data_IF_017537141329
#
_entry.id   IF_017537141329
#
_cell.length_a   1.000
_cell.length_b   1.000
_cell.length_c   1.000
_cell.angle_alpha   90.00
_cell.angle_beta   90.00
_cell.angle_gamma   90.00
#
_symmetry.space_group_name_H-M   'P 1'
#
loop_
_entity.id
_entity.type
_entity.pdbx_description
1 polymer ?
#
# COMPACT_ATOMS: atom_id res chain seq x y z
N UNK A 1 61.23 -23.84 -46.90
CA UNK A 1 59.34 -23.69 -46.18
C UNK A 1 59.45 -23.68 -44.57
N UNK A 2 59.15 -22.48 -44.53
CA UNK A 2 59.61 -22.05 -42.74
C UNK A 2 58.86 -20.60 -42.30
N UNK A 3 58.50 -20.15 -42.91
CA UNK A 3 58.47 -18.68 -42.90
C UNK A 3 56.50 -18.35 -42.41
N UNK A 4 55.89 -18.85 -42.85
CA UNK A 4 54.28 -18.16 -43.24
C UNK A 4 53.36 -19.27 -41.83
N UNK A 5 53.75 -19.55 -40.68
CA UNK A 5 53.16 -20.08 -39.58
C UNK A 5 53.21 -19.05 -38.35
N UNK A 6 54.03 -17.86 -38.88
CA UNK A 6 54.19 -16.72 -37.44
C UNK A 6 53.19 -15.43 -37.46
N UNK A 7 52.97 -15.69 -38.54
CA UNK A 7 51.88 -14.50 -39.31
C UNK A 7 50.88 -14.87 -39.17
N UNK A 8 50.32 -16.34 -38.93
CA UNK A 8 48.79 -16.69 -38.84
C UNK A 8 48.64 -16.95 -37.36
N UNK A 9 49.47 -17.19 -36.48
CA UNK A 9 49.91 -17.06 -34.75
C UNK A 9 49.37 -15.45 -34.56
N UNK A 10 50.51 -14.61 -35.31
CA UNK A 10 49.94 -13.40 -34.77
C UNK A 10 48.86 -12.74 -34.63
N UNK A 11 47.92 -12.59 -36.48
CA UNK A 11 46.56 -12.49 -36.50
C UNK A 11 45.94 -14.00 -35.36
N UNK A 12 45.58 -14.90 -34.92
CA UNK A 12 45.10 -15.33 -33.97
C UNK A 12 45.19 -14.81 -32.53
N UNK A 13 46.08 -13.91 -32.00
CA UNK A 13 46.39 -13.48 -30.43
C UNK A 13 45.38 -11.73 -30.67
N UNK A 14 45.15 -11.30 -31.90
CA UNK A 14 44.70 -10.03 -31.85
C UNK A 14 42.68 -10.13 -31.68
N UNK A 15 42.56 -11.47 -32.19
CA UNK A 15 41.04 -12.08 -31.92
C UNK A 15 41.09 -12.65 -30.07
N UNK A 16 42.25 -11.97 -29.16
CA UNK A 16 42.23 -12.05 -27.80
C UNK A 16 41.18 -10.69 -27.24
N UNK A 17 39.88 -11.51 -27.71
CA UNK A 17 38.65 -10.51 -26.46
C UNK A 17 38.88 -9.44 -25.92
N UNK A 18 38.86 -7.98 -26.72
CA UNK A 18 38.11 -6.95 -26.02
C UNK A 18 37.11 -7.42 -25.85
N UNK A 19 36.85 -7.93 -24.55
CA UNK A 19 35.48 -7.75 -23.91
C UNK A 19 35.29 -6.25 -23.66
N UNK A 20 34.77 -5.32 -24.34
CA UNK A 20 34.15 -4.20 -24.03
C UNK A 20 32.92 -5.01 -23.01
N UNK A 21 33.38 -4.73 -21.65
CA UNK A 21 32.45 -4.73 -20.62
C UNK A 21 31.67 -3.51 -20.51
N UNK A 22 30.44 -3.27 -21.54
CA UNK A 22 29.37 -1.94 -20.99
C UNK A 22 29.01 -2.42 -19.62
N UNK A 23 29.55 -1.55 -18.91
CA UNK A 23 28.59 -1.86 -17.30
C UNK A 23 27.56 -1.29 -17.64
N UNK A 24 26.55 -2.09 -16.85
CA UNK A 24 25.00 -2.19 -17.05
C UNK A 24 25.10 -1.50 -15.64
N UNK A 25 25.00 -0.21 -15.61
CA UNK A 25 25.21 0.23 -14.04
C UNK A 25 24.04 1.44 -14.61
N UNK A 26 22.81 1.22 -14.58
CA UNK A 26 21.85 2.75 -14.67
C UNK A 26 22.30 3.64 -13.85
N UNK A 27 22.54 5.01 -14.72
CA UNK A 27 22.43 6.10 -14.22
C UNK A 27 22.50 6.51 -12.79
N UNK A 28 22.92 6.78 -11.86
CA UNK A 28 21.75 7.11 -10.55
C UNK A 28 21.49 8.45 -10.51
N UNK A 29 20.27 8.95 -10.98
CA UNK A 29 19.63 9.90 -11.30
C UNK A 29 19.26 10.28 -9.88
N UNK A 30 19.92 11.47 -9.52
CA UNK A 30 19.15 12.06 -8.09
C UNK A 30 18.75 13.60 -8.84
N UNK A 31 17.81 14.32 -7.93
CA UNK A 31 17.49 15.96 -7.91
C UNK A 31 18.18 16.55 -6.36
N UNK A 32 18.48 17.33 -6.51
CA UNK A 32 18.72 18.69 -5.58
C UNK A 32 17.49 19.41 -5.03
N UNK A 33 16.79 18.86 -3.90
CA UNK A 33 16.07 18.78 -3.08
C UNK A 33 16.10 19.59 -2.07
N UNK A 34 15.17 20.70 -1.23
CA UNK A 34 14.93 21.52 -0.08
C UNK A 34 14.46 20.51 0.99
N UNK A 35 15.48 19.28 2.23
CA UNK A 35 14.94 18.84 2.75
C UNK A 35 14.44 19.80 4.35
N UNK A 36 13.33 20.12 4.76
CA UNK A 36 13.27 20.31 5.62
C UNK A 36 13.89 20.24 6.74
N UNK A 37 14.06 18.56 7.00
CA UNK A 37 14.58 18.14 8.43
C UNK A 37 15.50 17.80 8.27
N UNK A 38 16.21 18.28 9.43
CA UNK A 38 17.23 18.72 9.79
C UNK A 38 18.25 17.33 10.35
N UNK A 39 17.71 16.41 10.72
CA UNK A 39 18.33 15.19 10.76
C UNK A 39 18.00 14.15 9.88
N UNK A 40 18.02 14.70 8.67
CA UNK A 40 17.97 13.60 7.47
C UNK A 40 19.40 13.32 7.52
N UNK A 41 19.70 11.66 7.03
CA UNK A 41 20.90 11.08 6.93
C UNK A 41 20.99 10.44 5.63
N UNK A 42 22.33 10.00 5.20
CA UNK A 42 22.43 9.42 3.62
C UNK A 42 21.54 7.84 3.94
N UNK A 43 21.03 7.57 2.86
CA UNK A 43 20.12 6.27 2.67
C UNK A 43 18.69 6.69 3.45
N UNK A 44 18.56 7.57 3.80
CA UNK A 44 16.83 7.94 4.63
C UNK A 44 16.18 8.25 3.31
N UNK A 45 14.57 7.05 3.74
CA UNK A 45 13.64 7.62 2.73
C UNK A 45 13.16 8.61 2.68
N UNK A 46 12.80 9.36 2.10
CA UNK A 46 11.93 11.15 2.30
C UNK A 46 11.30 11.22 0.92
N UNK A 47 9.73 11.50 2.16
CA UNK A 47 8.68 11.63 1.33
C UNK A 47 8.18 13.70 1.55
N UNK A 48 7.22 13.68 0.42
CA UNK A 48 6.11 14.79 0.51
C UNK A 48 5.41 15.27 1.69
N UNK A 49 5.50 16.10 2.81
CA UNK A 49 4.37 16.48 3.23
C UNK A 49 3.83 17.96 3.58
N UNK A 50 2.83 18.37 4.20
CA UNK A 50 2.64 19.78 3.92
C UNK A 50 3.51 20.74 4.46
N UNK A 51 4.19 20.48 5.00
CA UNK A 51 5.54 21.73 5.46
C UNK A 51 6.57 21.37 5.19
N UNK A 52 6.90 20.19 4.05
CA UNK A 52 7.77 20.17 3.32
C UNK A 52 8.57 18.66 2.92
N UNK A 53 9.43 18.33 2.58
CA UNK A 53 10.02 17.23 2.54
C UNK A 53 10.95 16.54 4.01
N UNK A 54 10.17 15.32 4.40
CA UNK A 54 10.51 15.06 5.81
C UNK A 54 11.07 13.53 5.70
N UNK A 55 11.88 13.09 6.56
CA UNK A 55 11.91 11.03 6.43
C UNK A 55 10.67 10.86 6.22
N UNK A 56 10.49 9.61 5.66
CA UNK A 56 9.23 9.27 5.45
C UNK A 56 8.94 8.15 7.00
N UNK A 57 7.92 8.42 7.82
CA UNK A 57 7.61 7.61 8.88
C UNK A 57 6.37 7.04 8.84
N UNK A 58 5.95 6.80 7.76
CA UNK A 58 4.45 5.97 7.22
C UNK A 58 4.80 4.97 6.72
N UNK A 59 4.45 3.73 6.87
CA UNK A 59 4.76 2.22 6.18
C UNK A 59 4.10 2.33 4.84
N UNK A 60 4.90 1.85 3.62
CA UNK A 60 3.85 2.07 2.47
C UNK A 60 3.61 3.27 1.92
N UNK A 61 4.59 4.57 2.88
CA UNK A 61 4.18 5.92 2.00
C UNK A 61 3.99 6.21 0.06
N UNK A 62 2.43 6.37 0.14
CA UNK A 62 2.19 6.74 -1.18
C UNK A 62 3.23 8.02 -1.60
N UNK A 63 3.67 9.01 -0.74
CA UNK A 63 4.43 10.60 -1.33
C UNK A 63 5.71 10.09 -0.79
N UNK A 64 6.79 9.11 -0.95
CA UNK A 64 7.47 8.71 -1.25
C UNK A 64 8.31 9.43 -2.22
N UNK A 65 9.64 9.97 -2.10
CA UNK A 65 10.14 10.71 -3.33
C UNK A 65 11.05 10.44 -3.84
N UNK A 66 12.33 9.29 -2.69
CA UNK A 66 13.88 9.16 -3.19
C UNK A 66 14.01 9.01 -1.84
N UNK A 67 15.26 8.46 -1.93
CA UNK A 67 16.53 8.32 -1.15
C UNK A 67 17.38 9.41 -0.90
N UNK A 68 17.95 9.90 0.30
CA UNK A 68 19.31 10.63 0.11
C UNK A 68 20.27 9.89 -0.45
N UNK A 69 20.87 10.21 -1.23
CA UNK A 69 21.78 9.77 -2.12
C UNK A 69 23.11 10.38 -1.20
N UNK A 70 24.24 8.91 -1.56
CA UNK A 70 25.76 9.53 -1.38
C UNK A 70 26.32 9.93 -2.58
N UNK A 71 26.65 11.16 -2.75
CA UNK A 71 27.90 11.73 -4.27
C UNK A 71 26.90 11.10 -5.48
N UNK A 72 25.86 11.24 -6.36
CA UNK A 72 25.22 11.02 -7.26
C UNK A 72 25.88 11.52 -8.17
N UNK A 73 26.25 10.51 -9.43
CA UNK A 73 27.02 10.92 -10.80
C UNK A 73 26.22 12.01 -11.39
N UNK A 74 24.49 11.44 -11.67
CA UNK A 74 23.90 12.47 -12.17
C UNK A 74 22.90 13.42 -11.22
N UNK A 75 23.36 15.02 -10.88
CA UNK A 75 22.41 15.55 -9.92
C UNK A 75 21.25 16.13 -10.87
N UNK A 76 20.23 16.57 -10.48
CA UNK A 76 19.75 17.64 -11.36
C UNK A 76 19.30 18.67 -10.19
N UNK A 77 19.62 19.82 -10.86
CA UNK A 77 19.02 21.34 -10.22
C UNK A 77 20.83 21.76 -9.07
N UNK A 78 20.30 22.98 -9.11
CA UNK A 78 21.71 23.55 -8.69
C UNK A 78 21.61 23.13 -6.79
N UNK A 79 23.00 22.96 -6.57
CA UNK A 79 23.08 22.23 -5.23
C UNK A 79 23.01 23.82 -4.32
N UNK A 80 22.36 23.73 -3.34
CA UNK A 80 22.58 25.02 -2.42
C UNK A 80 22.72 24.40 -0.64
N UNK A 81 22.96 25.39 0.06
CA UNK A 81 23.25 24.84 1.55
C UNK A 81 21.81 24.06 2.04
N UNK A 82 20.46 23.87 1.69
CA UNK A 82 19.50 23.35 2.23
C UNK A 82 19.09 22.21 1.01
N UNK A 83 19.56 21.89 0.20
CA UNK A 83 19.36 21.12 -0.81
C UNK A 83 20.35 19.52 -0.65
N UNK A 84 19.53 18.67 -0.60
CA UNK A 84 20.44 17.07 -0.73
C UNK A 84 19.95 16.65 -1.81
N UNK A 85 21.19 15.72 -1.82
CA UNK A 85 20.65 15.27 -3.32
C UNK A 85 19.72 13.61 -2.99
N UNK A 86 18.59 14.23 -3.52
CA UNK A 86 17.17 13.08 -3.55
C UNK A 86 17.34 11.58 -4.40
N UNK A 87 17.68 10.45 -4.30
CA UNK A 87 18.05 9.54 -5.42
C UNK A 87 16.33 9.10 -5.87
N UNK A 88 16.36 9.33 -6.99
CA UNK A 88 14.97 9.04 -7.49
C UNK A 88 14.87 7.54 -8.09
N UNK A 89 16.07 7.17 -9.12
CA UNK A 89 16.33 6.28 -9.57
C UNK A 89 18.01 6.25 -9.54
N UNK A 90 18.37 4.40 -9.75
CA UNK A 90 19.42 4.05 -9.55
C UNK A 90 19.86 2.90 -8.61
N UNK A 91 21.33 2.84 -8.33
CA UNK A 91 21.66 2.11 -7.50
C UNK A 91 21.98 3.28 -6.50
N UNK A 92 21.72 2.78 -4.95
CA UNK A 92 21.85 3.76 -3.89
C UNK A 92 22.19 3.08 -2.54
N UNK A 93 23.02 3.31 -1.54
CA UNK A 93 22.58 3.05 -0.48
C UNK A 93 21.28 2.94 0.39
N UNK A 94 20.41 2.16 0.83
CA UNK A 94 19.43 2.90 1.93
C UNK A 94 19.71 2.21 3.39
N UNK A 95 19.07 3.26 4.10
CA UNK A 95 19.07 2.80 5.80
C UNK A 95 17.56 1.62 5.67
N UNK A 96 18.05 0.56 6.34
CA UNK A 96 16.73 -0.12 6.29
C UNK A 96 16.96 -1.25 7.50
N UNK A 97 16.22 -1.35 8.13
CA UNK A 97 15.71 -2.72 9.31
C UNK A 97 15.27 -3.83 9.12
N UNK A 98 15.36 -4.95 9.85
CA UNK A 98 14.58 -6.28 9.42
C UNK A 98 13.25 -6.32 10.79
N UNK A 99 12.80 -5.32 10.75
CA UNK A 99 11.69 -5.17 11.42
C UNK A 99 10.55 -6.03 10.93
N UNK A 100 10.54 -6.25 9.40
CA UNK A 100 9.38 -6.99 8.77
C UNK A 100 10.24 -8.25 8.31
N UNK A 101 10.91 -8.63 9.24
CA UNK A 101 12.19 -9.62 9.14
C UNK A 101 13.54 -9.53 8.24
N UNK A 102 14.09 -10.83 8.11
CA UNK A 102 15.08 -10.72 6.98
C UNK A 102 14.96 -10.36 5.57
N UNK A 103 16.12 -9.50 5.29
CA UNK A 103 15.82 -8.67 3.73
C UNK A 103 16.33 -9.34 2.91
N UNK A 104 16.06 -10.38 2.08
CA UNK A 104 17.00 -10.70 0.87
C UNK A 104 16.97 -9.97 -0.24
N UNK A 105 18.41 -10.77 -1.10
CA UNK A 105 18.69 -10.33 -2.33
C UNK A 105 17.63 -10.41 -3.37
N UNK A 106 17.01 -9.05 -3.93
CA UNK A 106 15.90 -9.72 -4.63
C UNK A 106 14.52 -9.04 -4.08
N UNK A 107 14.10 -8.98 -2.63
CA UNK A 107 13.37 -8.40 -2.23
C UNK A 107 12.84 -6.71 -2.37
N UNK A 108 11.72 -6.76 -2.17
CA UNK A 108 11.28 -5.34 -2.52
C UNK A 108 11.46 -4.95 -1.26
N UNK A 109 11.82 -3.24 -1.14
CA UNK A 109 11.74 -2.85 -0.06
C UNK A 109 10.72 -1.47 0.33
N UNK A 110 10.12 -0.83 1.20
CA UNK A 110 9.16 0.11 1.80
C UNK A 110 9.49 0.70 2.60
N UNK A 111 9.38 2.18 2.99
CA UNK A 111 9.26 2.61 4.22
C UNK A 111 9.01 2.09 4.87
N UNK A 112 9.10 2.57 6.38
CA UNK A 112 9.05 2.09 7.33
C UNK A 112 8.32 2.77 8.53
N UNK A 113 7.91 2.40 9.76
CA UNK A 113 7.15 3.33 10.88
C UNK A 113 8.51 4.27 11.40
N UNK A 114 9.69 3.56 11.10
CA UNK A 114 10.73 4.31 11.54
C UNK A 114 11.32 5.39 10.73
N UNK A 115 11.28 6.55 11.42
CA UNK A 115 11.59 7.94 10.04
C UNK A 115 12.82 7.37 9.13
N UNK A 116 12.52 6.93 8.08
CA UNK A 116 13.83 7.35 7.07
C UNK A 116 14.41 5.96 6.99
N UNK A 117 13.80 5.06 7.67
CA UNK A 117 14.11 3.53 7.58
C UNK A 117 13.14 2.86 6.82
N UNK A 118 13.98 1.78 5.61
CA UNK A 118 13.42 1.01 4.82
C UNK A 118 12.95 -0.36 5.53
N UNK A 119 11.99 -1.10 5.34
CA UNK A 119 11.88 -2.31 5.70
C UNK A 119 11.41 -3.18 4.35
N UNK A 120 11.28 -4.78 4.69
CA UNK A 120 10.97 -5.78 3.76
C UNK A 120 9.71 -5.59 3.33
N UNK A 121 9.29 -5.22 1.94
CA UNK A 121 7.58 -5.30 1.48
C UNK A 121 7.22 -6.88 1.42
N UNK A 122 6.21 -6.95 2.60
CA UNK A 122 5.74 -8.13 2.51
C UNK A 122 3.71 -7.99 2.35
N UNK A 123 3.32 -6.62 1.91
CA UNK A 123 1.77 -6.72 1.20
C UNK A 123 2.02 -5.65 0.05
N UNK A 124 0.93 -5.80 -0.28
CA UNK A 124 0.46 -4.67 -1.93
C UNK A 124 0.85 -3.04 -1.32
N UNK A 125 1.73 -2.43 -2.37
CA UNK A 125 1.76 -0.82 -1.46
C UNK A 125 3.29 -0.68 -2.07
N UNK A 126 3.31 1.05 -2.26
CA UNK A 126 4.41 1.32 -2.90
C UNK A 126 5.78 1.20 -2.16
N UNK A 127 6.51 0.74 -3.15
CA UNK A 127 7.93 0.16 -2.63
C UNK A 127 8.88 1.37 -3.43
N UNK A 128 10.04 1.55 -2.53
CA UNK A 128 11.26 2.56 -2.98
C UNK A 128 12.05 1.75 -3.42
N UNK A 129 11.75 0.41 -3.81
CA UNK A 129 12.83 -0.32 -4.83
C UNK A 129 13.29 -1.50 -4.14
N UNK A 130 14.52 -2.39 -4.66
CA UNK A 130 14.75 -3.94 -4.68
C UNK A 130 16.10 -3.96 -4.11
N UNK A 131 16.01 -4.62 -3.15
CA UNK A 131 17.61 -4.95 -2.20
C UNK A 131 18.37 -5.62 -3.06
N UNK A 132 19.49 -5.49 -3.53
CA UNK A 132 20.45 -6.00 -4.31
C UNK A 132 21.46 -6.86 -3.17
N UNK A 133 21.42 -6.97 -2.07
CA UNK A 133 22.38 -7.92 -1.28
C UNK A 133 21.55 -7.77 -0.17
N UNK A 134 21.50 -9.03 0.65
CA UNK A 134 20.98 -9.79 2.08
C UNK A 134 21.33 -8.70 3.00
N UNK A 135 20.47 -8.41 4.08
CA UNK A 135 20.58 -7.72 5.17
C UNK A 135 19.72 -8.64 6.39
N UNK A 136 20.24 -8.68 7.20
CA UNK A 136 19.91 -9.09 9.05
C UNK A 136 19.93 -8.58 10.31
N UNK A 137 20.24 -7.06 10.04
CA UNK A 137 20.63 -6.26 11.41
C UNK A 137 19.22 -5.60 11.37
N UNK A 138 19.18 -5.02 12.86
CA UNK A 138 18.15 -4.03 13.50
C UNK A 138 18.45 -3.16 12.64
N UNK A 139 19.26 -2.17 12.42
CA UNK A 139 18.87 -1.35 11.44
C UNK A 139 20.57 -1.13 11.02
N UNK A 140 20.42 -0.49 9.84
CA UNK A 140 21.97 -0.55 8.63
C UNK A 140 21.50 -0.15 7.51
N UNK A 141 22.95 0.31 6.42
CA UNK A 141 22.59 0.55 5.44
C UNK A 141 22.69 -0.99 4.23
N UNK A 142 21.56 -0.74 3.63
CA UNK A 142 21.68 -2.37 2.16
C UNK A 142 21.51 -1.67 0.90
N UNK A 143 22.26 -1.94 0.09
CA UNK A 143 22.20 -1.51 -1.52
C UNK A 143 21.20 -1.84 -2.09
N UNK A 144 20.50 -1.18 -2.68
CA UNK A 144 19.07 -1.38 -3.40
C UNK A 144 19.24 -0.59 -4.76
N UNK A 145 18.38 -1.00 -5.43
CA UNK A 145 18.09 -0.75 -6.90
C UNK A 145 16.33 -0.24 -6.52
N UNK A 146 16.70 1.75 -6.92
CA UNK A 146 16.06 2.27 -6.52
C UNK A 146 14.93 2.69 -7.67
N UNK A 147 13.34 2.59 -7.00
CA UNK A 147 13.00 2.55 -8.35
C UNK A 147 11.05 2.18 -7.61
N UNK A 148 10.88 3.81 -7.32
CA UNK A 148 9.28 3.80 -6.28
C UNK A 148 8.57 3.44 -7.71
N UNK A 149 7.63 3.03 -7.08
CA UNK A 149 6.50 2.06 -7.88
C UNK A 149 5.47 1.51 -6.99
N UNK A 150 4.57 1.32 -7.11
CA UNK A 150 3.10 0.32 -6.83
C UNK A 150 3.62 -1.04 -7.05
N UNK A 151 3.60 -1.91 -5.91
CA UNK A 151 4.04 -3.36 -6.21
C UNK A 151 2.81 -4.31 -5.30
N UNK A 152 2.23 -4.91 -6.61
CA UNK A 152 1.66 -5.93 -6.14
C UNK A 152 2.10 -7.51 -5.64
N UNK A 153 1.72 -7.58 -4.52
CA UNK A 153 1.98 -8.48 -3.86
C UNK A 153 0.43 -9.60 -3.75
N UNK A 154 0.13 -10.76 -4.51
CA UNK A 154 -1.02 -11.65 -4.61
C UNK A 154 -0.79 -11.83 -2.85
N UNK A 155 -2.59 -11.52 -2.58
CA UNK A 155 -2.37 -11.78 -0.83
C UNK A 155 -2.37 -13.39 -1.18
N UNK A 156 -1.68 -14.30 -0.46
CA UNK A 156 -1.82 -15.20 -0.15
C UNK A 156 -2.94 -15.51 0.80
N UNK A 157 -4.34 -16.52 0.72
CA UNK A 157 -5.09 -16.67 0.88
C UNK A 157 -5.40 -15.80 1.82
N UNK A 158 -6.98 -15.09 1.80
CA UNK A 158 -7.10 -14.46 3.31
C UNK A 158 -7.54 -14.98 4.45
N UNK A 159 -7.11 -15.45 5.31
CA UNK A 159 -7.39 -16.21 6.52
C UNK A 159 -8.02 -14.70 7.55
N UNK A 160 -9.39 -15.12 8.00
CA UNK A 160 -9.87 -13.90 9.57
C UNK A 160 -9.11 -13.94 10.35
N UNK A 161 -7.63 -14.09 10.22
CA UNK A 161 -6.85 -13.96 11.49
C UNK A 161 -6.27 -13.21 10.85
N UNK A 162 -5.64 -12.28 9.42
CA UNK A 162 -5.03 -11.56 8.70
C UNK A 162 -5.98 -10.28 8.93
N UNK A 163 -7.05 -11.01 8.38
CA UNK A 163 -8.20 -9.47 8.52
C UNK A 163 -8.57 -8.68 9.52
N UNK A 164 -8.64 -9.18 10.70
CA UNK A 164 -8.53 -8.53 12.03
C UNK A 164 -6.82 -7.99 12.44
N UNK A 165 -6.16 -8.91 12.54
CA UNK A 165 -4.51 -8.24 12.24
C UNK A 165 -4.62 -6.81 11.79
N UNK A 166 -4.57 -6.73 10.32
CA UNK A 166 -4.77 -5.75 9.48
C UNK A 166 -5.78 -4.42 10.23
N UNK A 167 -6.69 -4.83 10.68
CA UNK A 167 -8.16 -3.86 11.35
C UNK A 167 -7.14 -3.50 12.49
N UNK A 168 -6.76 -3.78 13.29
CA UNK A 168 -6.32 -3.80 15.00
C UNK A 168 -5.00 -3.12 14.56
N UNK A 169 -4.14 -3.19 13.35
CA UNK A 169 -3.23 -2.33 13.48
C UNK A 169 -3.57 -0.75 12.62
N UNK A 170 -4.52 -0.85 11.86
CA UNK A 170 -5.04 0.54 11.95
C UNK A 170 -5.86 1.06 12.78
N UNK A 171 -6.41 0.76 13.65
CA UNK A 171 -7.17 1.28 14.81
C UNK A 171 -6.09 1.99 15.55
N UNK A 172 -5.11 1.75 15.64
CA UNK A 172 -3.63 2.37 16.54
C UNK A 172 -3.12 3.68 16.13
N UNK A 173 -3.69 4.25 15.04
CA UNK A 173 -3.18 5.45 14.26
C UNK A 173 -4.32 6.02 14.54
N UNK A 174 -4.39 7.55 15.42
CA UNK A 174 -5.20 8.64 15.64
C UNK A 174 -5.94 9.38 14.55
N UNK A 175 -5.56 9.07 13.38
CA UNK A 175 -6.22 9.78 12.33
C UNK A 175 -7.45 9.03 11.79
N UNK A 176 -7.58 7.21 11.92
CA UNK A 176 -8.01 6.60 11.05
C UNK A 176 -9.11 6.47 12.39
N UNK A 177 -8.89 6.97 13.84
CA UNK A 177 -10.23 6.46 14.91
C UNK A 177 -11.52 7.23 14.52
N UNK A 178 -11.61 8.56 13.82
CA UNK A 178 -12.95 9.05 13.51
C UNK A 178 -13.76 8.27 12.19
N UNK A 179 -13.12 7.73 11.35
CA UNK A 179 -13.19 6.70 10.08
C UNK A 179 -13.70 5.39 10.61
N UNK A 180 -13.41 4.71 11.30
CA UNK A 180 -13.44 3.75 12.04
C UNK A 180 -14.57 3.26 12.85
N UNK A 181 -14.73 4.52 13.51
CA UNK A 181 -16.17 4.72 14.34
C UNK A 181 -17.44 4.71 13.25
N UNK A 182 -17.39 5.18 12.74
CA UNK A 182 -18.03 6.22 11.11
C UNK A 182 -18.74 4.43 10.66
N UNK A 183 -17.76 3.67 10.21
CA UNK A 183 -18.04 2.31 9.91
C UNK A 183 -18.46 1.51 10.77
N UNK A 184 -18.48 1.67 11.87
CA UNK A 184 -19.16 0.47 13.26
C UNK A 184 -20.53 1.01 13.32
N UNK A 185 -20.85 2.50 13.51
CA UNK A 185 -21.80 3.17 13.30
C UNK A 185 -22.49 2.76 12.23
N UNK A 186 -22.32 2.66 10.58
CA UNK A 186 -22.90 2.64 9.44
C UNK A 186 -23.31 0.91 9.75
N UNK A 187 -22.70 0.11 10.12
CA UNK A 187 -22.46 -1.14 10.41
C UNK A 187 -23.83 -1.74 10.74
N UNK A 188 -23.83 -0.80 12.70
CA UNK A 188 -24.90 -1.10 13.42
C UNK A 188 -26.44 -0.53 13.25
N UNK A 189 -26.25 0.70 11.96
CA UNK A 189 -27.62 1.54 11.73
C UNK A 189 -28.34 0.52 11.05
N UNK A 190 -27.33 -0.22 9.89
CA UNK A 190 -27.74 -0.86 8.50
C UNK A 190 -28.09 -1.75 8.58
N UNK A 191 -27.25 -3.05 9.73
CA UNK A 191 -27.18 -4.09 10.42
C UNK A 191 -28.59 -4.37 10.74
N UNK A 192 -29.15 -3.66 12.45
CA UNK A 192 -30.13 -3.16 12.87
C UNK A 192 -31.31 -2.61 12.13
N UNK A 193 -31.18 -1.91 11.14
CA UNK A 193 -32.22 -1.65 10.01
C UNK A 193 -32.65 -3.12 9.39
N UNK A 194 -31.32 -3.47 9.00
CA UNK A 194 -32.17 -4.80 7.74
C UNK A 194 -32.94 -5.72 9.13
N UNK A 195 -32.06 -6.20 10.17
CA UNK A 195 -32.82 -7.55 10.68
C UNK A 195 -34.04 -6.98 11.45
N UNK A 196 -34.30 -5.66 12.02
CA UNK A 196 -35.34 -5.34 12.13
C UNK A 196 -36.76 -4.96 10.92
N UNK A 197 -36.28 -4.85 10.15
CA UNK A 197 -37.17 -4.91 8.95
C UNK A 197 -37.66 -6.16 8.74
N UNK A 198 -36.85 -7.45 8.63
CA UNK A 198 -36.81 -8.78 8.62
C UNK A 198 -37.40 -9.34 9.59
N UNK A 199 -37.05 -9.69 10.91
CA UNK A 199 -37.88 -9.50 11.47
C UNK A 199 -39.59 -9.08 11.23
N UNK A 200 -40.12 -8.00 11.45
CA UNK A 200 -41.35 -7.30 11.30
C UNK A 200 -42.00 -7.40 9.87
N UNK A 201 -41.34 -7.84 8.44
CA UNK A 201 -41.60 -8.59 7.61
C UNK A 201 -42.39 -10.14 7.65
N UNK A 202 -41.21 -11.03 8.32
CA UNK A 202 -41.97 -11.74 8.66
C UNK A 202 -43.54 -12.48 9.56
N UNK A 203 -42.98 -11.53 10.67
CA UNK A 203 -44.47 -11.78 11.57
C UNK A 203 -45.56 -11.01 10.90
N UNK A 204 -44.88 -9.66 10.10
CA UNK A 204 -46.22 -9.07 9.19
C UNK A 204 -46.87 -10.62 8.30
N UNK A 205 -46.31 -10.94 7.37
CA UNK A 205 -47.02 -11.79 6.75
C UNK A 205 -47.21 -13.17 7.40
N UNK A 206 -46.40 -13.70 8.43
CA UNK A 206 -47.05 -14.79 9.22
C UNK A 206 -49.20 -14.35 9.82
N UNK A 207 -49.05 -13.13 10.76
CA UNK A 207 -49.95 -12.77 10.71
C UNK A 207 -51.34 -12.45 9.88
N UNK A 208 -50.73 -11.73 8.37
CA UNK A 208 -51.71 -11.77 7.23
C UNK A 208 -52.38 -12.71 6.94
N UNK A 209 -51.05 -14.32 6.71
CA UNK A 209 -51.84 -16.05 6.54
C UNK A 209 -52.82 -16.33 7.20
N UNK A 210 -52.26 -16.09 8.64
CA UNK A 210 -53.56 -16.30 9.25
C UNK A 210 -54.74 -15.68 9.55
N UNK A 211 -55.04 -14.03 9.29
CA UNK A 211 -55.64 -13.47 9.43
C UNK A 211 -56.75 -14.11 8.36
N UNK A 212 -56.03 -14.20 6.93
CA UNK A 212 -56.60 -15.12 5.68
C UNK A 212 -57.07 -16.14 6.07
N UNK A 213 -56.39 -16.83 6.78
CA UNK A 213 -57.33 -18.08 7.09
C UNK A 213 -58.35 -18.40 7.98
N UNK A 214 -58.47 -17.69 9.25
CA UNK A 214 -59.11 -17.12 9.67
C UNK A 214 -60.36 -16.76 9.42
N UNK A 215 -60.61 -15.57 8.65
CA UNK A 215 -61.94 -15.21 7.43
C UNK A 215 -61.21 -14.81 6.22
N UNK A 216 -62.08 -15.97 5.49
CA UNK A 216 -61.86 -15.87 3.89
C UNK A 216 -62.66 -15.20 3.22
N UNK A 217 -63.69 -14.19 3.83
CA UNK A 217 -64.19 -13.68 3.39
C UNK A 217 -63.60 -12.33 3.11
N UNK A 218 -62.97 -11.90 4.26
CA UNK A 218 -62.32 -10.74 4.34
C UNK A 218 -60.89 -10.24 3.45
N UNK A 219 -60.46 -11.60 2.63
CA UNK A 219 -59.38 -11.68 2.37
C UNK A 219 -58.62 -11.11 1.01
N UNK A 220 -60.03 -10.27 0.26
CA UNK A 220 -59.84 -8.87 0.26
C UNK A 220 -58.67 -7.75 0.63
N UNK A 221 -59.23 -7.43 1.49
CA UNK A 221 -59.30 -6.34 2.47
C UNK A 221 -58.29 -6.84 3.45
N UNK A 222 -58.06 -7.82 3.96
CA UNK A 222 -56.65 -8.11 4.46
C UNK A 222 -55.37 -8.32 3.63
N UNK A 223 -55.59 -8.91 2.84
CA UNK A 223 -54.04 -8.56 0.78
C UNK A 223 -54.10 -7.13 1.20
N UNK A 224 -54.74 -6.09 1.04
CA UNK A 224 -54.53 -4.83 1.02
C UNK A 224 -54.31 -4.23 1.76
N UNK A 225 -54.42 -4.64 3.45
CA UNK A 225 -53.98 -3.82 4.64
C UNK A 225 -52.30 -4.28 4.79
N UNK A 226 -51.92 -6.09 4.30
CA UNK A 226 -50.81 -6.52 4.39
C UNK A 226 -49.81 -6.10 3.35
N UNK A 227 -50.72 -5.96 2.25
CA UNK A 227 -49.80 -5.39 1.07
C UNK A 227 -49.00 -3.87 1.47
N UNK A 228 -49.73 -2.77 2.11
CA UNK A 228 -49.48 -1.64 2.77
C UNK A 228 -48.62 -1.38 4.23
N UNK A 229 -49.12 -2.72 4.82
CA UNK A 229 -47.72 -2.97 5.86
C UNK A 229 -46.32 -3.35 5.67
N UNK A 230 -46.50 -4.41 4.61
CA UNK A 230 -45.07 -4.62 3.94
C UNK A 230 -44.25 -3.81 3.32
N UNK A 231 -45.15 -2.80 2.27
CA UNK A 231 -44.61 -1.88 1.71
C UNK A 231 -44.31 -0.42 2.62
N UNK A 232 -44.53 -0.22 3.94
CA UNK A 232 -44.00 0.43 4.71
C UNK A 232 -42.88 -0.46 5.43
N UNK A 233 -42.85 -1.45 5.78
CA UNK A 233 -41.56 -2.04 6.42
C UNK A 233 -40.32 -2.23 5.13
N UNK A 234 -40.75 -2.29 4.01
CA UNK A 234 -39.60 -2.04 3.45
C UNK A 234 -39.04 -1.01 3.13
N UNK A 235 -40.04 0.53 2.83
CA UNK A 235 -39.40 1.01 3.04
C UNK A 235 -39.23 2.20 4.15
N UNK A 236 -39.24 1.67 5.48
CA UNK A 236 -38.09 1.80 6.56
C UNK A 236 -37.00 1.52 6.61
N UNK A 237 -36.84 -0.34 5.90
CA UNK A 237 -35.70 -0.68 5.98
C UNK A 237 -34.81 -0.04 4.70
N UNK A 238 -35.35 0.15 3.63
CA UNK A 238 -34.52 0.63 2.84
C UNK A 238 -33.86 2.15 3.25
N UNK A 239 -34.76 3.01 4.09
CA UNK A 239 -34.50 4.19 4.92
C UNK A 239 -32.98 3.89 5.63
N UNK A 240 -33.58 3.33 6.46
CA UNK A 240 -31.98 2.89 7.61
C UNK A 240 -31.22 2.28 6.56
N UNK A 241 -31.29 1.40 6.03
CA UNK A 241 -29.79 1.34 4.61
C UNK A 241 -28.90 2.21 4.00
N UNK A 242 -30.25 2.89 3.49
CA UNK A 242 -29.74 4.70 3.07
C UNK A 242 -29.14 5.10 3.82
N UNK A 243 -29.39 5.62 5.16
CA UNK A 243 -28.95 6.18 6.42
C UNK A 243 -27.53 5.51 6.42
N UNK A 244 -27.19 4.44 6.72
CA UNK A 244 -25.98 4.01 6.64
C UNK A 244 -25.15 3.93 5.60
N UNK A 245 -25.50 4.05 4.37
CA UNK A 245 -25.00 4.35 2.86
C UNK A 245 -24.55 5.82 3.31
N UNK A 246 -25.43 6.55 3.75
CA UNK A 246 -25.17 8.18 3.40
C UNK A 246 -23.91 7.94 4.91
N UNK A 247 -23.69 7.51 5.93
CA UNK A 247 -22.75 7.38 6.43
C UNK A 247 -21.04 6.92 6.53
N UNK A 248 -21.50 5.78 5.07
CA UNK A 248 -20.23 5.32 4.90
C UNK A 248 -19.67 6.37 3.56
N UNK A 249 -20.34 7.33 2.83
CA UNK A 249 -20.02 8.30 1.83
C UNK A 249 -19.44 9.51 2.62
N UNK A 250 -20.34 9.62 3.71
CA UNK A 250 -20.43 11.36 3.78
C UNK A 250 -19.24 10.87 5.49
#
# INVERSE_FOLDING_TARGET
MKKNGIIFWLCLIIFFSFNFAFGQGLPLIAKNLEVADREVKVGDIVSQTKDGIFRSSIPYDEKMIGVIGENPVLVFGKATTTTFPVVTAGETLVRASNLNGQIKKGDFLTSSSKPGLAQKATQSGFVVGKALEDFDKDEGLVLAEINIQYQYFPSGKVSPKNVLENILSQMGRPENFPQVLRYIFALLVGGGSFFAGFFSFGRALSRGVEAIGRNPMAKRSIQLAMFLNLTGIALLTLAGLGLAFFVIIY
#
